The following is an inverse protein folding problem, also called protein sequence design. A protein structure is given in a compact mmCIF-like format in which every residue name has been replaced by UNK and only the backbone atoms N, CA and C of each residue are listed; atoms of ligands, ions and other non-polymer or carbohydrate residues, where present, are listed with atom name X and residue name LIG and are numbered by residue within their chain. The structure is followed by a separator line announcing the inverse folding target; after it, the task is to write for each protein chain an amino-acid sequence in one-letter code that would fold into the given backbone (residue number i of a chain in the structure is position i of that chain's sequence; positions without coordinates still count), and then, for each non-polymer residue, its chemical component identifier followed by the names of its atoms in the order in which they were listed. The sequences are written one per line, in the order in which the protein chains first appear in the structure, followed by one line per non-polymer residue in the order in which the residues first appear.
data_IF_400938394575
#
_entry.id   IF_400938394575
#
_cell.length_a   1.000
_cell.length_b   1.000
_cell.length_c   1.000
_cell.angle_alpha   90.00
_cell.angle_beta   90.00
_cell.angle_gamma   90.00
#
_symmetry.space_group_name_H-M   'P 1'
#
loop_
_entity.id
_entity.type
_entity.pdbx_description
1 polymer ?
#
# COMPACT_ATOMS: atom_id res chain seq x y z
N UNK A 1 -35.28 -59.04 -49.67
CA UNK A 1 -36.14 -58.04 -49.38
C UNK A 1 -35.92 -56.58 -49.56
N UNK A 2 -35.28 -55.50 -49.91
CA UNK A 2 -35.35 -54.56 -49.27
C UNK A 2 -34.53 -53.21 -50.43
N UNK A 3 -35.27 -52.64 -50.84
CA UNK A 3 -35.13 -51.67 -51.51
C UNK A 3 -34.76 -50.62 -51.10
N UNK A 4 -33.09 -49.77 -52.23
CA UNK A 4 -32.67 -49.05 -51.79
C UNK A 4 -33.14 -47.96 -53.00
N UNK A 5 -33.49 -46.53 -52.64
CA UNK A 5 -33.86 -45.49 -53.03
C UNK A 5 -32.74 -44.82 -53.29
N UNK A 6 -32.03 -44.33 -54.48
CA UNK A 6 -30.96 -43.45 -54.66
C UNK A 6 -31.74 -41.90 -55.08
N UNK A 7 -31.55 -40.86 -54.22
CA UNK A 7 -32.04 -39.80 -54.24
C UNK A 7 -30.71 -39.00 -55.43
N UNK A 8 -30.47 -38.33 -56.11
CA UNK A 8 -29.67 -37.40 -56.87
C UNK A 8 -30.20 -36.16 -56.61
N UNK A 9 -29.41 -35.13 -55.79
CA UNK A 9 -29.80 -33.54 -55.88
C UNK A 9 -28.50 -33.12 -56.39
N UNK A 10 -29.37 -32.36 -57.74
CA UNK A 10 -27.98 -31.38 -58.38
C UNK A 10 -27.74 -30.39 -57.84
N UNK A 11 -26.51 -29.83 -57.56
CA UNK A 11 -25.95 -28.26 -57.17
C UNK A 11 -26.30 -27.33 -58.48
N UNK A 12 -27.00 -26.07 -58.37
CA UNK A 12 -26.81 -25.38 -58.85
C UNK A 12 -25.93 -24.30 -58.02
N UNK A 13 -24.83 -23.66 -59.06
CA UNK A 13 -23.82 -22.95 -58.26
C UNK A 13 -24.33 -21.52 -58.60
N UNK A 14 -24.54 -20.65 -57.38
CA UNK A 14 -24.70 -19.82 -58.15
C UNK A 14 -23.80 -18.50 -57.37
N UNK A 15 -22.95 -17.55 -58.10
CA UNK A 15 -21.76 -16.39 -58.24
C UNK A 15 -22.87 -15.64 -57.36
N UNK A 16 -22.49 -15.17 -56.78
CA UNK A 16 -22.75 -14.02 -55.80
C UNK A 16 -21.28 -13.05 -55.65
N UNK A 17 -21.48 -11.77 -57.02
CA UNK A 17 -20.27 -11.34 -56.27
C UNK A 17 -20.60 -9.85 -55.15
N UNK A 18 -19.57 -10.38 -54.05
CA UNK A 18 -19.69 -10.08 -52.36
C UNK A 18 -18.52 -8.52 -53.23
N UNK A 19 -19.21 -7.17 -52.95
CA UNK A 19 -17.98 -6.34 -52.60
C UNK A 19 -17.30 -6.35 -51.47
N UNK A 20 -16.15 -6.18 -51.19
CA UNK A 20 -15.32 -6.30 -49.77
C UNK A 20 -15.28 -5.31 -49.35
N UNK A 21 -16.31 -4.79 -48.25
CA UNK A 21 -16.11 -4.03 -47.51
C UNK A 21 -14.84 -4.33 -46.32
N UNK A 22 -13.52 -3.93 -46.69
CA UNK A 22 -12.73 -4.04 -45.19
C UNK A 22 -12.99 -2.60 -44.45
N UNK A 23 -13.93 -3.65 -43.45
CA UNK A 23 -13.88 -2.86 -42.25
C UNK A 23 -12.47 -3.22 -41.74
N UNK A 24 -11.33 -2.23 -40.73
CA UNK A 24 -10.46 -1.83 -40.30
C UNK A 24 -10.97 -2.62 -39.11
N UNK A 25 -11.00 -4.16 -38.51
CA UNK A 25 -10.90 -4.26 -37.17
C UNK A 25 -10.09 -3.55 -36.74
N UNK A 26 -10.48 -2.41 -35.66
CA UNK A 26 -9.35 -1.83 -34.50
C UNK A 26 -9.40 -2.61 -33.67
N UNK A 27 -8.18 -3.34 -33.31
CA UNK A 27 -7.91 -3.99 -32.15
C UNK A 27 -7.76 -3.19 -31.40
N UNK A 28 -9.00 -3.01 -30.70
CA UNK A 28 -9.02 -1.94 -29.11
C UNK A 28 -8.07 -3.17 -28.46
N UNK A 29 -6.99 -2.84 -27.80
CA UNK A 29 -6.12 -3.31 -27.00
C UNK A 29 -7.22 -3.43 -25.65
N UNK A 30 -8.06 -4.84 -25.60
CA UNK A 30 -8.75 -4.81 -24.28
C UNK A 30 -7.36 -4.73 -22.98
N UNK A 31 -6.64 -3.65 -22.43
CA UNK A 31 -5.90 -3.61 -21.92
C UNK A 31 -6.95 -3.05 -20.47
N UNK A 32 -7.10 -4.30 -19.03
CA UNK A 32 -7.47 -4.15 -18.34
C UNK A 32 -6.94 -2.66 -17.39
N UNK A 33 -8.13 -1.66 -17.20
CA UNK A 33 -7.92 -0.31 -16.58
C UNK A 33 -6.66 -1.08 -15.32
N UNK A 34 -7.15 -2.03 -14.53
CA UNK A 34 -6.29 -2.37 -13.32
C UNK A 34 -4.71 -2.67 -13.86
N UNK A 35 -3.77 -1.95 -14.07
CA UNK A 35 -2.41 -2.31 -14.65
C UNK A 35 -1.94 -1.14 -14.13
N UNK A 36 -0.49 -1.21 -13.94
CA UNK A 36 0.52 -0.42 -13.82
C UNK A 36 1.36 -0.25 -14.87
N UNK A 37 1.00 -0.17 -16.57
CA UNK A 37 1.64 0.24 -17.22
C UNK A 37 0.40 0.68 -18.17
N UNK A 38 0.56 1.70 -18.66
CA UNK A 38 -0.29 2.18 -19.87
C UNK A 38 0.70 2.88 -21.41
N UNK A 39 -0.21 2.80 -22.13
CA UNK A 39 0.52 3.44 -23.38
C UNK A 39 -0.33 4.88 -23.52
N UNK A 40 -0.97 5.51 -22.95
CA UNK A 40 -2.06 6.33 -22.96
C UNK A 40 -0.71 7.41 -22.44
N UNK A 41 -0.33 8.40 -23.34
CA UNK A 41 0.64 9.83 -23.41
C UNK A 41 -0.10 11.11 -22.59
N UNK A 42 0.31 11.31 -21.69
CA UNK A 42 -0.61 12.82 -21.49
C UNK A 42 -0.03 14.44 -21.75
N UNK A 43 0.08 14.47 -22.48
CA UNK A 43 0.62 15.90 -23.36
C UNK A 43 0.37 17.17 -22.00
N UNK A 44 -0.20 17.29 -21.25
CA UNK A 44 0.10 18.21 -20.43
C UNK A 44 0.16 17.61 -18.78
N UNK A 45 -0.38 18.51 -17.44
CA UNK A 45 -0.37 18.11 -16.45
C UNK A 45 -1.15 16.68 -15.93
N UNK A 46 -0.33 15.90 -15.27
CA UNK A 46 -1.06 14.48 -14.48
C UNK A 46 -1.71 14.36 -13.48
N UNK A 47 -3.00 14.31 -13.66
CA UNK A 47 -3.77 14.03 -12.12
C UNK A 47 -3.21 12.55 -11.45
N UNK A 48 -3.49 12.91 -10.60
CA UNK A 48 -2.73 11.21 -9.53
C UNK A 48 -3.55 11.49 -9.03
N UNK A 49 -4.76 10.35 -8.24
CA UNK A 49 -4.98 10.30 -6.73
C UNK A 49 -4.26 8.52 -6.22
N UNK A 50 -4.28 8.90 -4.98
CA UNK A 50 -3.58 7.81 -3.90
C UNK A 50 -4.41 7.65 -3.12
N UNK A 51 -4.60 6.45 -2.37
CA UNK A 51 -4.89 6.19 -0.87
C UNK A 51 -4.66 6.67 0.23
N UNK A 52 -3.91 6.28 0.82
CA UNK A 52 -3.65 5.71 2.49
C UNK A 52 -2.65 6.59 2.22
N UNK A 53 -2.39 8.03 3.35
CA UNK A 53 -1.04 8.67 3.24
C UNK A 53 0.67 8.71 2.85
N UNK A 54 0.48 7.54 3.56
CA UNK A 54 2.20 6.94 3.10
C UNK A 54 2.34 6.52 1.97
N UNK A 55 1.28 5.91 1.07
CA UNK A 55 1.22 6.03 -0.22
C UNK A 55 1.82 7.11 -1.17
N UNK A 56 0.26 8.30 -0.83
CA UNK A 56 0.50 9.47 -1.40
C UNK A 56 1.81 10.21 -1.11
N UNK A 57 2.46 9.67 0.03
CA UNK A 57 3.90 10.56 0.06
C UNK A 57 5.18 10.18 -0.51
N UNK A 58 4.55 8.74 -0.84
CA UNK A 58 6.03 8.27 -1.65
C UNK A 58 5.57 8.70 -3.53
N UNK A 59 4.11 8.26 -3.69
CA UNK A 59 3.95 9.06 -4.98
C UNK A 59 4.44 10.50 -5.06
N UNK A 60 3.95 11.83 -3.81
CA UNK A 60 4.89 12.67 -4.02
C UNK A 60 6.13 12.88 -4.56
N UNK A 61 7.02 12.32 -3.42
CA UNK A 61 8.33 12.66 -3.66
C UNK A 61 8.90 12.29 -5.08
N UNK A 62 7.81 10.82 -6.33
CA UNK A 62 8.40 10.62 -7.67
C UNK A 62 7.78 11.61 -8.32
N UNK A 63 6.51 12.30 -7.94
CA UNK A 63 5.97 13.60 -9.31
C UNK A 63 6.37 15.20 -8.88
N UNK A 64 6.48 15.03 -7.59
CA UNK A 64 7.01 16.42 -6.94
C UNK A 64 7.81 17.43 -8.11
N UNK A 65 8.07 18.76 -8.09
CA UNK A 65 8.53 18.97 -9.24
C UNK A 65 8.15 19.25 -10.41
N UNK A 66 7.21 18.48 -10.61
CA UNK A 66 6.26 18.60 -11.77
C UNK A 66 4.96 19.54 -11.52
N UNK A 67 4.50 19.61 -12.72
CA UNK A 67 2.78 19.97 -12.70
C UNK A 67 1.72 19.37 -12.30
N UNK A 68 2.32 18.08 -11.57
CA UNK A 68 1.44 16.62 -11.69
C UNK A 68 0.41 17.34 -10.37
N UNK A 69 -0.94 17.14 -10.16
CA UNK A 69 -1.84 16.72 -9.35
C UNK A 69 -1.75 15.62 -8.34
N UNK A 70 -1.88 15.68 -6.91
CA UNK A 70 -1.38 14.72 -6.47
C UNK A 70 -2.70 14.98 -5.74
N UNK A 71 -3.61 13.81 -5.02
CA UNK A 71 -4.64 14.05 -4.50
C UNK A 71 -4.73 12.37 -3.60
N UNK A 72 -4.71 12.38 -2.07
CA UNK A 72 -4.92 11.26 -1.08
C UNK A 72 -6.75 11.15 -1.57
N UNK A 73 -6.77 10.06 -0.30
CA UNK A 73 -8.31 9.95 -0.98
C UNK A 73 -8.86 9.25 0.46
N UNK A 74 -8.07 8.55 1.21
CA UNK A 74 -8.26 7.94 2.72
C UNK A 74 -7.93 9.11 3.86
N UNK A 75 -8.58 10.11 4.65
CA UNK A 75 -8.36 11.10 5.24
C UNK A 75 -7.51 10.40 6.54
N UNK A 76 -6.40 11.13 6.74
CA UNK A 76 -5.79 10.82 8.26
C UNK A 76 -6.34 10.65 9.15
N UNK A 77 -6.23 10.12 10.57
CA UNK A 77 -6.86 9.41 11.82
C UNK A 77 -7.85 8.17 10.87
N UNK A 78 -8.25 8.13 9.90
CA UNK A 78 -9.25 7.06 9.66
C UNK A 78 -8.41 5.47 8.96
N UNK A 79 -9.51 4.78 9.80
CA UNK A 79 -8.77 2.92 9.31
C UNK A 79 -8.97 3.03 7.89
N UNK A 80 -8.01 2.60 7.31
CA UNK A 80 -8.24 2.28 6.16
C UNK A 80 -8.87 1.13 5.58
N UNK A 81 -8.67 0.03 6.23
CA UNK A 81 -9.57 -1.47 6.06
C UNK A 81 -10.75 -1.28 6.17
N UNK A 82 -11.33 -0.37 6.72
CA UNK A 82 -12.81 -0.32 7.02
C UNK A 82 -13.56 1.14 6.08
N UNK A 83 -12.43 1.96 5.53
CA UNK A 83 -12.54 3.15 5.36
C UNK A 83 -13.76 3.19 3.67
N UNK A 84 -15.10 4.04 3.52
CA UNK A 84 -15.83 4.00 2.76
C UNK A 84 -15.31 5.12 2.49
N UNK A 85 -15.33 5.45 0.91
CA UNK A 85 -15.44 6.67 0.05
C UNK A 85 -16.33 7.43 0.14
N UNK A 86 -16.61 8.72 0.21
CA UNK A 86 -17.75 9.29 0.17
C UNK A 86 -18.10 9.86 -1.81
N UNK A 87 -19.17 9.81 -1.92
CA UNK A 87 -19.39 10.50 -3.36
C UNK A 87 -18.87 11.92 -3.71
N UNK A 88 -18.26 12.28 -3.10
CA UNK A 88 -17.43 13.45 -3.33
C UNK A 88 -16.11 12.98 -4.13
N UNK A 89 -15.56 12.13 -3.55
CA UNK A 89 -14.15 11.23 -3.99
C UNK A 89 -14.29 10.82 -5.22
N UNK A 90 -16.08 10.39 -5.92
CA UNK A 90 -15.82 9.86 -6.98
C UNK A 90 -15.89 11.07 -8.16
N UNK A 91 -15.35 12.36 -7.90
CA UNK A 91 -15.41 13.65 -8.56
C UNK A 91 -13.68 13.48 -9.02
N UNK A 92 -12.84 13.12 -7.64
CA UNK A 92 -11.22 12.99 -7.77
C UNK A 92 -10.91 12.19 -8.29
N UNK A 93 -11.43 10.88 -8.06
CA UNK A 93 -11.65 9.72 -8.91
C UNK A 93 -11.56 9.52 -10.89
N UNK A 94 -12.76 10.43 -11.21
CA UNK A 94 -13.10 10.54 -12.27
C UNK A 94 -11.93 11.65 -13.29
N UNK A 95 -11.56 12.35 -12.29
CA UNK A 95 -10.23 13.63 -12.88
C UNK A 95 -9.02 12.92 -12.98
N UNK A 96 -8.51 11.43 -12.31
CA UNK A 96 -7.58 11.09 -12.13
C UNK A 96 -7.28 10.13 -13.43
N UNK A 97 -5.65 10.43 -13.96
CA UNK A 97 -4.86 9.64 -14.97
C UNK A 97 -4.51 8.60 -14.78
N UNK A 98 -4.14 8.27 -13.34
CA UNK A 98 -3.68 7.69 -12.70
C UNK A 98 -4.26 7.44 -11.51
N UNK A 99 -4.64 6.45 -10.88
CA UNK A 99 -5.11 6.04 -9.89
C UNK A 99 -3.61 5.05 -9.11
N UNK A 100 -2.99 5.03 -7.90
CA UNK A 100 -2.49 4.67 -7.18
C UNK A 100 -3.32 4.02 -5.78
N UNK A 101 -3.22 2.56 -6.04
CA UNK A 101 -3.78 2.00 -4.46
C UNK A 101 -2.64 0.83 -3.87
N UNK A 102 -2.99 0.62 -2.87
CA UNK A 102 -2.03 -0.46 -2.24
C UNK A 102 -2.19 -2.21 -2.51
N UNK A 103 -3.78 -2.15 -2.98
CA UNK A 103 -4.10 -3.63 -3.32
C UNK A 103 -4.10 -4.47 -2.41
N UNK A 104 -4.11 -5.92 -2.42
CA UNK A 104 -4.07 -6.80 -1.43
C UNK A 104 -5.05 -6.76 -0.81
N UNK A 105 -6.13 -5.94 -1.09
CA UNK A 105 -7.85 -6.21 -0.71
C UNK A 105 -8.04 -5.17 0.46
N UNK A 106 -7.12 -4.01 0.39
CA UNK A 106 -7.20 -3.54 1.48
C UNK A 106 -8.14 -1.79 1.46
N UNK A 107 -8.15 -1.33 -0.19
CA UNK A 107 -8.98 -0.64 -0.54
C UNK A 107 -10.35 -0.88 -1.43
N UNK A 108 -10.84 -2.01 -1.58
CA UNK A 108 -11.39 -2.38 -1.93
C UNK A 108 -12.82 -1.65 -2.23
N UNK A 109 -13.54 -0.69 -1.68
CA UNK A 109 -14.82 0.25 -1.79
C UNK A 109 -13.74 0.89 -2.41
N UNK A 110 -12.49 1.81 -2.23
CA UNK A 110 -12.33 2.90 -2.75
C UNK A 110 -12.13 2.46 -4.51
N UNK A 111 -11.58 1.48 -4.32
CA UNK A 111 -11.44 0.75 -6.07
C UNK A 111 -12.42 0.69 -6.77
N UNK A 112 -13.35 -0.20 -6.47
CA UNK A 112 -15.03 -0.11 -6.78
C UNK A 112 -15.42 1.24 -7.30
N UNK A 113 -15.56 2.22 -6.66
CA UNK A 113 -15.77 3.87 -6.65
C UNK A 113 -14.92 3.91 -8.09
N UNK A 114 -13.58 4.19 -8.04
CA UNK A 114 -12.24 3.87 -9.24
C UNK A 114 -12.78 3.19 -10.42
N UNK A 115 -12.86 2.20 -10.27
CA UNK A 115 -13.45 1.62 -11.94
C UNK A 115 -14.81 2.08 -12.41
N UNK A 116 -16.12 2.03 -11.41
CA UNK A 116 -17.20 2.69 -12.07
C UNK A 116 -16.82 4.31 -12.58
N UNK A 117 -16.15 5.18 -12.03
CA UNK A 117 -15.74 6.30 -12.71
C UNK A 117 -14.49 6.76 -13.38
N UNK A 118 -13.50 5.44 -13.86
CA UNK A 118 -12.46 5.55 -14.47
C UNK A 118 -12.95 6.42 -16.16
N UNK A 119 -12.17 7.61 -15.75
CA UNK A 119 -12.08 8.33 -17.35
C UNK A 119 -11.60 7.34 -18.32
N UNK A 120 -11.54 7.62 -19.64
CA UNK A 120 -11.16 6.72 -20.80
C UNK A 120 -9.46 6.65 -21.17
N UNK A 121 -9.25 5.36 -20.65
CA UNK A 121 -8.02 5.84 -20.72
C UNK A 121 -6.48 5.80 -19.90
N UNK A 122 -7.29 6.41 -18.85
CA UNK A 122 -6.39 6.31 -17.13
C UNK A 122 -6.76 4.66 -16.55
N UNK A 123 -5.71 4.72 -15.78
CA UNK A 123 -5.64 3.14 -15.40
C UNK A 123 -5.24 3.30 -13.54
N UNK A 124 -5.86 2.39 -12.95
CA UNK A 124 -5.69 1.67 -11.48
C UNK A 124 -4.46 0.80 -11.57
N UNK A 125 -3.44 1.63 -10.78
CA UNK A 125 -2.10 0.48 -10.60
C UNK A 125 -2.27 0.27 -9.27
N UNK A 126 -1.95 -1.23 -9.14
CA UNK A 126 -2.07 -1.85 -7.10
C UNK A 126 -0.49 -1.96 -7.06
N UNK A 127 -0.22 -0.99 -6.29
CA UNK A 127 1.30 -1.48 -6.17
C UNK A 127 1.59 -2.71 -5.35
N UNK A 128 0.78 -2.93 -4.83
CA UNK A 128 1.53 -4.34 -3.94
C UNK A 128 1.49 -5.53 -4.77
N UNK A 129 0.33 -5.89 -5.66
CA UNK A 129 0.30 -6.61 -6.03
C UNK A 129 1.14 -6.71 -7.42
N UNK A 130 1.55 -5.29 -7.80
CA UNK A 130 2.60 -5.44 -9.01
C UNK A 130 4.11 -5.78 -8.29
N UNK A 131 4.37 -5.69 -7.12
CA UNK A 131 5.97 -5.89 -6.54
C UNK A 131 6.06 -6.60 -5.89
N UNK A 132 4.67 -7.78 -5.08
CA UNK A 132 4.79 -9.24 -4.49
C UNK A 132 4.18 -10.20 -5.48
N UNK A 133 4.61 -11.09 -5.64
CA UNK A 133 3.96 -12.26 -5.99
C UNK A 133 3.03 -13.12 -5.06
N UNK A 134 1.80 -13.69 -5.66
CA UNK A 134 0.60 -14.19 -4.63
C UNK A 134 1.24 -15.30 -3.68
N UNK A 135 2.43 -16.05 -4.12
CA UNK A 135 3.07 -16.91 -3.84
C UNK A 135 3.93 -16.89 -2.07
N UNK A 136 4.60 -14.98 -2.34
CA UNK A 136 5.10 -14.59 -0.93
C UNK A 136 3.80 -13.25 0.02
N UNK A 137 2.44 -13.56 -0.69
CA UNK A 137 1.28 -13.07 0.77
C UNK A 137 2.07 -13.40 2.12
N UNK A 138 2.20 -12.69 2.84
CA UNK A 138 2.05 -12.93 4.58
C UNK A 138 0.56 -12.74 4.56
N UNK A 139 0.01 -14.22 5.61
CA UNK A 139 -0.95 -14.16 6.22
C UNK A 139 -0.59 -14.57 7.63
N UNK A 140 -1.49 -13.51 8.56
CA UNK A 140 -0.62 -13.51 9.95
C UNK A 140 -2.37 -13.59 10.76
N UNK A 141 -2.21 -13.10 12.40
CA UNK A 141 -2.98 -12.85 13.33
C UNK A 141 -4.26 -11.74 12.75
N UNK A 142 -4.21 -10.50 12.02
CA UNK A 142 -4.90 -10.15 11.70
C UNK A 142 -5.69 -10.27 10.29
N UNK A 143 -5.16 -11.03 9.51
CA UNK A 143 -4.55 -11.57 8.22
C UNK A 143 -4.81 -12.93 7.92
N UNK A 144 -5.78 -13.84 8.64
CA UNK A 144 -5.85 -14.94 8.58
C UNK A 144 -5.89 -16.05 6.84
N UNK A 145 -5.28 -17.08 6.84
CA UNK A 145 -5.81 -17.36 5.51
C UNK A 145 -7.36 -17.70 5.40
N UNK A 146 -7.16 -18.55 5.99
CA UNK A 146 -9.10 -18.55 5.61
C UNK A 146 -9.81 -17.52 5.51
N UNK A 147 -9.48 -16.38 6.01
CA UNK A 147 -10.12 -14.80 5.18
C UNK A 147 -9.67 -14.79 3.88
N UNK A 148 -9.01 -15.10 3.20
CA UNK A 148 -8.47 -14.98 1.74
C UNK A 148 -7.76 -13.86 2.21
N UNK A 149 -7.60 -12.54 2.48
CA UNK A 149 -7.10 -11.42 2.18
C UNK A 149 -5.76 -11.54 3.26
N UNK A 150 -4.51 -11.38 2.40
CA UNK A 150 -3.50 -11.17 2.97
C UNK A 150 -2.70 -9.62 3.73
N UNK A 151 -1.73 -9.85 4.42
CA UNK A 151 -1.60 -8.30 5.31
C UNK A 151 -1.35 -7.87 3.75
N UNK A 152 -2.12 -6.36 4.02
CA UNK A 152 -1.21 -5.11 2.80
C UNK A 152 -0.72 -4.57 2.91
N UNK A 153 0.56 -4.59 4.22
CA UNK A 153 1.01 -3.28 4.97
C UNK A 153 2.64 -3.50 4.41
N UNK A 154 3.02 -3.67 3.05
CA UNK A 154 4.29 -3.53 2.16
C UNK A 154 5.02 -2.43 2.68
N UNK A 155 4.19 -0.95 2.63
CA UNK A 155 5.58 0.09 2.57
C UNK A 155 5.51 0.58 4.11
N UNK A 156 5.81 -0.52 5.28
CA UNK A 156 6.38 -0.26 6.45
C UNK A 156 7.96 -1.08 6.05
N UNK A 157 8.36 -2.09 5.22
CA UNK A 157 9.38 -2.53 4.79
C UNK A 157 10.06 -1.49 3.58
N UNK A 158 10.94 -1.22 3.99
CA UNK A 158 11.83 0.08 3.66
C UNK A 158 12.08 -0.35 1.91
N UNK A 159 12.49 -1.84 1.68
CA UNK A 159 12.70 -2.17 0.12
C UNK A 159 11.57 -2.41 -0.64
N UNK A 160 10.27 -2.71 -0.04
CA UNK A 160 9.15 -2.51 -0.56
C UNK A 160 8.68 -1.32 -1.00
N UNK A 161 8.82 -0.54 -0.43
CA UNK A 161 8.23 0.77 -0.06
C UNK A 161 9.24 1.58 -1.45
N UNK A 162 10.76 1.66 -1.67
CA UNK A 162 11.76 1.19 -2.96
C UNK A 162 10.77 1.07 -4.38
N UNK A 163 10.72 -0.15 -4.42
CA UNK A 163 9.79 -0.94 -5.40
C UNK A 163 8.25 -0.01 -5.84
N UNK A 164 7.49 0.24 -4.59
CA UNK A 164 6.41 1.37 -4.81
C UNK A 164 7.07 2.54 -5.82
N UNK A 165 8.14 2.72 -5.29
CA UNK A 165 8.93 4.05 -6.17
C UNK A 165 9.15 3.72 -7.34
N UNK A 166 9.67 2.65 -7.55
CA UNK A 166 10.06 2.67 -8.64
C UNK A 166 9.04 1.56 -9.74
N UNK A 167 8.14 1.50 -9.13
CA UNK A 167 6.38 1.21 -9.95
C UNK A 167 6.43 2.44 -10.05
N UNK A 168 5.59 3.17 -9.54
CA UNK A 168 5.47 4.45 -9.96
C UNK A 168 6.03 5.76 -10.79
N UNK A 169 7.74 5.64 -10.89
CA UNK A 169 8.07 6.26 -11.60
C UNK A 169 7.96 5.48 -13.23
N UNK A 170 7.99 4.38 -13.28
CA UNK A 170 8.03 3.81 -14.41
C UNK A 170 7.03 3.99 -15.37
N UNK A 171 5.68 4.09 -14.66
CA UNK A 171 4.37 4.02 -15.42
C UNK A 171 4.09 6.13 -15.09
N UNK A 172 4.70 6.66 -14.16
CA UNK A 172 4.55 7.77 -14.70
C UNK A 172 5.24 8.73 -16.08
N UNK A 173 6.62 7.98 -15.98
CA UNK A 173 7.48 8.08 -17.27
C UNK A 173 7.09 7.85 -18.42
N UNK A 174 5.85 6.29 -18.44
CA UNK A 174 5.47 5.89 -19.58
C UNK A 174 4.39 7.34 -19.92
N UNK A 175 3.19 7.63 -19.10
CA UNK A 175 2.25 8.07 -19.35
C UNK A 175 3.10 10.01 -19.51
N UNK A 176 4.18 10.69 -19.33
CA UNK A 176 4.42 11.68 -19.47
C UNK A 176 5.87 11.53 -19.54
N UNK A 177 6.16 11.20 -19.83
CA UNK A 177 7.21 10.97 -20.97
C UNK A 177 8.34 12.55 -21.09
N UNK A 178 7.34 13.75 -20.81
CA UNK A 178 7.82 15.10 -20.83
C UNK A 178 8.77 14.77 -19.32
N UNK A 179 8.53 14.74 -18.45
CA UNK A 179 9.29 14.62 -17.09
C UNK A 179 9.10 13.45 -16.36
N UNK A 180 9.82 12.66 -17.50
CA UNK A 180 10.32 11.19 -17.33
C UNK A 180 12.21 11.69 -16.99
N UNK A 181 13.06 12.44 -17.00
CA UNK A 181 14.13 12.48 -16.28
C UNK A 181 14.17 13.03 -15.16
N UNK A 182 12.48 13.39 -14.84
CA UNK A 182 12.48 14.60 -12.99
C UNK A 182 11.93 13.38 -12.43
N UNK A 183 11.00 12.22 -12.40
CA UNK A 183 10.50 11.34 -12.25
C UNK A 183 11.69 10.14 -11.81
N UNK A 184 12.98 10.01 -12.91
CA UNK A 184 13.90 9.02 -12.74
C UNK A 184 14.92 9.94 -11.45
N UNK A 185 15.04 11.39 -11.71
CA UNK A 185 16.27 11.64 -10.63
C UNK A 185 15.69 11.90 -9.41
N UNK A 186 13.66 12.00 -9.46
CA UNK A 186 13.03 11.68 -8.07
C UNK A 186 13.66 10.59 -7.25
N UNK A 187 13.02 9.85 -7.96
CA UNK A 187 13.41 7.98 -7.71
C UNK A 187 14.68 7.64 -7.13
N UNK A 188 15.76 8.05 -7.62
CA UNK A 188 17.08 7.82 -7.26
C UNK A 188 17.40 8.81 -6.09
N UNK A 189 16.96 9.86 -6.07
CA UNK A 189 17.17 10.58 -4.30
C UNK A 189 16.81 9.97 -3.32
N UNK A 190 15.14 9.89 -3.80
CA UNK A 190 14.02 9.09 -2.93
C UNK A 190 14.84 7.57 -2.41
N UNK A 191 15.31 6.88 -3.56
CA UNK A 191 16.14 5.32 -3.31
C UNK A 191 16.92 5.31 -2.30
N UNK A 192 17.69 6.74 -2.21
CA UNK A 192 18.97 6.75 -1.82
C UNK A 192 18.91 7.07 -0.21
N UNK A 193 17.58 7.74 0.08
CA UNK A 193 17.17 8.05 1.11
C UNK A 193 16.56 6.77 2.36
N UNK A 194 15.93 6.00 1.16
CA UNK A 194 15.72 4.66 2.11
C UNK A 194 16.19 3.27 2.13
N UNK A 195 17.39 3.52 1.50
CA UNK A 195 18.69 2.80 1.78
C UNK A 195 19.50 3.31 2.34
N UNK A 196 19.51 4.66 3.16
CA UNK A 196 20.28 5.10 4.21
C UNK A 196 19.04 4.89 5.30
N UNK A 197 17.93 4.59 5.27
CA UNK A 197 16.60 4.39 6.38
C UNK A 197 16.67 2.75 6.95
N UNK A 198 16.44 2.17 6.01
CA UNK A 198 17.27 0.36 6.02
C UNK A 198 18.77 0.27 6.61
N UNK A 199 19.12 0.75 6.23
CA UNK A 199 20.89 0.64 6.66
C UNK A 199 20.65 1.19 8.30
N UNK A 200 20.49 1.78 8.45
CA UNK A 200 20.53 2.62 9.65
C UNK A 200 18.93 1.75 10.96
N UNK A 201 18.02 1.49 9.85
CA UNK A 201 17.45 0.44 10.73
C UNK A 201 18.01 -1.20 11.06
N UNK A 202 18.50 -1.53 10.58
CA UNK A 202 19.32 -2.77 10.49
C UNK A 202 20.28 -2.70 11.34
N UNK A 203 21.38 -1.56 11.67
CA UNK A 203 21.93 -1.09 12.43
C UNK A 203 21.37 -1.10 13.82
N UNK A 204 20.44 -0.22 13.95
CA UNK A 204 19.81 -0.42 15.23
C UNK A 204 19.22 -1.85 15.75
N UNK A 205 18.25 -2.11 14.62
CA UNK A 205 17.87 -3.59 15.12
C UNK A 205 19.19 -4.80 15.68
N UNK A 206 20.07 -4.87 15.21
CA UNK A 206 21.19 -5.48 15.66
C UNK A 206 22.01 -5.36 17.03
N UNK A 207 21.70 -3.57 17.40
CA UNK A 207 21.76 -3.58 19.14
C UNK A 207 20.40 -4.30 19.97
N UNK A 208 19.95 -4.68 19.68
CA UNK A 208 18.50 -5.08 20.47
C UNK A 208 18.83 -6.60 20.76
N UNK A 209 18.66 -7.59 21.48
CA UNK A 209 18.63 -8.97 22.18
C UNK A 209 17.94 -9.43 21.18
N UNK A 210 18.31 -11.08 20.35
CA UNK A 210 17.25 -11.10 19.60
C UNK A 210 16.25 -11.84 20.26
N UNK A 211 16.51 -12.70 21.53
CA UNK A 211 14.76 -13.15 21.93
C UNK A 211 14.05 -11.51 22.61
N UNK A 212 14.19 -10.37 22.96
CA UNK A 212 13.85 -9.37 22.80
C UNK A 212 13.12 -8.19 21.31
N UNK A 213 13.48 -9.24 20.00
CA UNK A 213 12.91 -8.72 18.77
C UNK A 213 11.83 -9.65 18.71
N UNK A 214 10.90 -8.77 19.53
CA UNK A 214 9.25 -9.45 19.63
C UNK A 214 8.33 -8.41 19.45
N UNK A 215 6.98 -8.03 18.17
CA UNK A 215 6.65 -6.96 18.29
C UNK A 215 4.86 -7.94 18.91
N UNK A 216 3.96 -7.36 19.24
CA UNK A 216 2.99 -7.10 20.09
C UNK A 216 2.49 -5.51 19.28
N UNK A 217 1.59 -5.63 18.92
CA UNK A 217 0.79 -4.23 18.60
C UNK A 217 -0.51 -4.80 18.07
N UNK A 218 -1.45 -3.41 18.09
CA UNK A 218 -2.75 -3.28 18.14
C UNK A 218 -3.45 -3.83 16.76
N UNK A 219 -2.52 -3.73 15.46
CA UNK A 219 -2.80 -3.55 14.19
C UNK A 219 -1.55 -4.24 13.82
N UNK A 220 -1.68 -5.65 13.19
CA UNK A 220 -0.65 -6.18 12.30
C UNK A 220 -0.05 -5.58 11.19
N UNK A 221 0.37 -4.18 11.29
CA UNK A 221 0.95 -3.65 10.21
C UNK A 221 2.43 -3.75 10.15
N UNK A 222 3.13 -4.51 10.33
CA UNK A 222 4.49 -4.93 10.57
C UNK A 222 5.28 -6.26 10.03
N UNK A 223 4.08 -7.21 9.49
CA UNK A 223 4.30 -8.13 9.01
C UNK A 223 5.49 -8.84 8.06
N UNK A 224 5.31 -7.68 6.96
CA UNK A 224 6.91 -7.78 6.11
C UNK A 224 8.23 -7.15 6.38
N UNK A 225 8.36 -6.03 7.22
CA UNK A 225 8.78 -5.26 7.86
C UNK A 225 9.56 -6.22 9.07
N UNK A 226 8.92 -7.39 9.92
CA UNK A 226 9.45 -8.16 10.55
C UNK A 226 10.10 -9.10 10.26
N UNK A 227 9.70 -9.40 8.75
CA UNK A 227 10.83 -10.68 8.22
C UNK A 227 11.70 -10.10 8.13
N UNK A 228 11.85 -8.55 7.06
CA UNK A 228 13.15 -8.11 6.79
C UNK A 228 14.15 -8.05 8.20
N UNK A 229 13.79 -7.16 9.19
CA UNK A 229 14.68 -7.17 10.06
C UNK A 229 15.11 -8.13 11.46
N UNK A 230 14.25 -9.06 10.74
CA UNK A 230 13.98 -10.58 11.99
C UNK A 230 13.47 -9.92 13.24
N UNK A 231 12.30 -9.91 13.25
CA UNK A 231 11.62 -9.36 14.15
C UNK A 231 10.69 -10.41 14.42
N UNK A 232 10.34 -11.49 15.47
CA UNK A 232 8.78 -11.60 15.80
C UNK A 232 7.41 -11.33 16.27
N UNK A 233 6.60 -11.20 15.04
CA UNK A 233 5.21 -10.76 15.51
C UNK A 233 4.60 -12.39 16.21
N UNK A 234 4.11 -11.40 17.23
CA UNK A 234 3.99 -12.59 18.48
C UNK A 234 2.14 -12.61 18.31
N UNK A 235 1.92 -11.31 17.71
CA UNK A 235 0.14 -11.35 18.03
C UNK A 235 0.12 -9.86 17.69
N UNK A 236 -1.33 -10.13 17.24
CA UNK A 236 -2.25 -8.40 17.10
C UNK A 236 -3.47 -8.51 17.97
N UNK A 237 -3.74 -7.40 18.39
CA UNK A 237 -4.89 -7.44 19.17
C UNK A 237 -6.24 -7.36 18.75
N UNK A 238 -6.10 -6.06 17.42
CA UNK A 238 -7.22 -6.07 16.90
C UNK A 238 -7.53 -7.82 16.18
N UNK A 239 -8.90 -8.61 16.28
CA UNK A 239 -9.41 -9.35 15.58
C UNK A 239 -9.26 -9.37 14.09
N UNK A 240 -9.55 -10.07 13.27
CA UNK A 240 -9.42 -10.06 12.13
C UNK A 240 -10.89 -9.88 11.34
N UNK A 241 -12.08 -9.56 12.17
CA UNK A 241 -13.08 -8.48 11.90
C UNK A 241 -13.02 -7.13 12.33
N UNK A 242 -11.68 -6.33 12.38
CA UNK A 242 -11.40 -5.20 12.88
C UNK A 242 -12.24 -4.78 14.31
N UNK A 243 -13.15 -5.94 14.89
CA UNK A 243 -13.97 -5.25 15.83
C UNK A 243 -12.74 -4.89 17.64
N UNK A 244 -13.57 -4.43 18.19
CA UNK A 244 -12.88 -4.15 19.46
C UNK A 244 -13.01 -6.03 20.32
N UNK A 245 -11.51 -6.21 21.01
CA UNK A 245 -11.59 -7.67 21.42
C UNK A 245 -12.45 -7.76 22.72
N UNK A 246 -13.06 -9.35 22.33
CA UNK A 246 -13.83 -9.71 23.71
C UNK A 246 -13.00 -9.54 25.12
N UNK A 247 -14.17 -10.02 26.38
CA UNK A 247 -13.12 -9.98 27.60
C UNK A 247 -12.04 -11.49 27.77
N UNK A 248 -12.40 -12.49 26.95
CA UNK A 248 -11.62 -13.53 27.04
C UNK A 248 -10.07 -13.71 25.97
N UNK A 249 -10.32 -12.71 24.93
CA UNK A 249 -9.33 -12.73 24.40
C UNK A 249 -8.55 -11.59 24.80
N UNK A 250 -9.08 -10.56 25.88
CA UNK A 250 -7.95 -9.83 26.30
C UNK A 250 -7.09 -10.67 27.90
N UNK A 251 -7.90 -11.27 28.07
CA UNK A 251 -7.49 -12.25 29.01
C UNK A 251 -6.01 -13.27 28.74
N UNK A 252 -6.67 -13.93 27.09
CA UNK A 252 -5.44 -14.84 26.51
C UNK A 252 -4.56 -14.12 26.26
N UNK A 253 -4.42 -12.41 25.59
CA UNK A 253 -3.42 -11.95 25.36
C UNK A 253 -2.91 -11.51 27.10
N UNK A 254 -3.43 -10.55 27.59
CA UNK A 254 -2.62 -10.86 28.66
C UNK A 254 -1.80 -12.22 29.45
N UNK A 255 -2.24 -13.12 29.24
CA UNK A 255 -1.40 -14.57 29.35
C UNK A 255 -0.09 -14.48 28.65
N UNK A 256 -0.45 -14.63 26.92
CA UNK A 256 0.50 -14.64 26.02
C UNK A 256 1.64 -13.52 25.98
N UNK A 257 0.95 -12.16 26.47
CA UNK A 257 2.39 -11.02 26.93
C UNK A 257 3.22 -11.14 27.98
N UNK A 258 2.60 -11.75 29.40
CA UNK A 258 3.58 -12.04 30.02
C UNK A 258 4.22 -13.56 29.74
N UNK A 259 4.18 -14.31 29.16
CA UNK A 259 4.75 -15.99 28.68
C UNK A 259 5.86 -15.60 27.71
N UNK A 260 5.41 -14.30 26.75
CA UNK A 260 6.60 -14.11 25.47
C UNK A 260 7.53 -13.25 26.19
N UNK A 261 7.52 -12.39 27.50
CA UNK A 261 8.53 -11.77 27.68
C UNK A 261 9.28 -10.64 26.91
N UNK A 262 7.88 -10.29 26.11
CA UNK A 262 8.20 -8.81 25.64
C UNK A 262 8.37 -7.50 26.58
N UNK A 263 8.70 -6.68 26.29
CA UNK A 263 9.81 -5.51 27.19
C UNK A 263 8.50 -4.14 27.07
N UNK A 264 7.40 -3.96 25.16
CA UNK A 264 6.86 -2.87 25.01
C UNK A 264 5.40 -3.76 24.43
N UNK A 265 4.50 -3.44 24.62
CA UNK A 265 2.99 -3.36 23.42
C UNK A 265 3.11 -2.08 22.49
N UNK A 266 2.44 -2.05 21.25
CA UNK A 266 2.70 -0.97 20.79
C UNK A 266 1.07 -0.76 20.40
N UNK A 267 0.42 0.46 20.43
CA UNK A 267 -0.83 0.97 20.05
C UNK A 267 -0.71 1.74 18.54
N UNK A 268 -1.75 2.00 18.10
CA UNK A 268 -1.41 2.76 17.05
C UNK A 268 -2.54 4.32 17.14
N UNK A 269 -1.89 5.14 16.67
CA UNK A 269 -2.41 6.52 16.73
C UNK A 269 -4.11 6.39 16.12
N UNK A 270 -4.29 5.68 15.13
CA UNK A 270 -5.94 5.30 14.41
C UNK A 270 -6.68 4.61 15.43
N UNK A 271 -6.20 3.87 16.57
CA UNK A 271 -6.78 3.13 17.71
C UNK A 271 -6.55 3.34 18.98
N UNK A 272 -6.78 4.51 19.64
CA UNK A 272 -6.13 4.42 21.12
C UNK A 272 -7.27 3.53 21.76
N UNK A 273 -6.54 2.86 22.22
CA UNK A 273 -7.36 1.22 22.62
C UNK A 273 -6.83 1.30 24.39
N UNK A 274 -7.83 1.69 25.50
CA UNK A 274 -8.07 1.43 26.93
C UNK A 274 -7.39 0.32 27.43
N UNK A 275 -7.84 -0.49 26.59
CA UNK A 275 -7.71 -2.12 26.65
C UNK A 275 -6.06 -2.37 26.29
N UNK A 276 -5.25 -1.86 25.74
CA UNK A 276 -4.11 -1.83 25.66
C UNK A 276 -3.44 -1.32 26.85
N UNK A 277 -3.68 -0.24 27.18
CA UNK A 277 -3.15 0.57 28.96
C UNK A 277 -3.23 -0.58 29.74
N UNK A 278 -4.59 -1.10 29.65
CA UNK A 278 -4.98 -2.57 31.06
C UNK A 278 -4.03 -3.54 30.42
N UNK A 279 -3.70 -4.26 29.58
CA UNK A 279 -2.77 -5.62 28.82
C UNK A 279 -1.53 -4.72 29.61
N UNK A 280 -0.84 -3.72 29.13
CA UNK A 280 0.25 -3.12 29.52
C UNK A 280 0.45 -3.27 30.91
N UNK A 281 -0.65 -2.93 31.93
CA UNK A 281 -0.18 -2.67 33.13
C UNK A 281 -0.60 -4.20 33.94
N UNK A 282 -1.74 -4.79 33.27
CA UNK A 282 -1.75 -6.71 34.00
C UNK A 282 -0.67 -7.10 33.68
N UNK A 283 -0.29 -7.21 32.56
CA UNK A 283 0.81 -7.79 32.10
C UNK A 283 2.33 -7.07 32.63
N UNK A 284 2.37 -6.26 33.37
CA UNK A 284 3.73 -5.45 33.54
C UNK A 284 4.48 -5.14 32.59
N UNK A 285 4.39 -4.64 31.22
CA UNK A 285 5.04 -4.38 30.25
C UNK A 285 4.94 -2.78 29.86
N UNK A 286 5.67 -1.75 29.29
CA UNK A 286 5.54 -0.73 29.05
C UNK A 286 4.30 -0.95 27.50
N UNK A 287 3.51 0.35 27.47
CA UNK A 287 2.41 0.29 26.54
C UNK A 287 3.20 1.84 26.00
N UNK A 288 3.42 1.74 24.71
CA UNK A 288 3.38 2.73 23.40
C UNK A 288 2.27 3.03 22.50
N UNK A 289 2.05 4.23 22.35
CA UNK A 289 0.58 4.12 21.92
C UNK A 289 0.57 5.60 20.53
N UNK A 290 1.76 5.27 20.42
CA UNK A 290 2.28 6.15 19.38
C UNK A 290 2.39 5.64 17.81
N UNK A 291 2.53 4.36 17.49
CA UNK A 291 2.96 3.98 16.00
C UNK A 291 2.11 4.28 15.32
N UNK A 292 2.18 4.60 13.97
CA UNK A 292 1.41 4.82 13.18
C UNK A 292 1.16 3.85 11.62
N UNK A 293 0.59 3.63 10.97
CA UNK A 293 1.11 2.84 9.80
C UNK A 293 -0.09 3.11 8.94
N UNK A 294 -1.18 4.15 8.66
CA UNK A 294 -2.05 5.14 7.77
C UNK A 294 -1.57 6.22 7.80
N UNK A 295 -1.03 6.96 9.03
CA UNK A 295 -1.07 8.23 8.82
C UNK A 295 0.66 8.76 8.88
N UNK A 296 0.60 9.80 8.21
CA UNK A 296 1.99 10.71 8.64
C UNK A 296 2.10 11.26 9.81
N UNK A 297 3.49 11.69 10.34
CA UNK A 297 4.33 12.27 11.82
C UNK A 297 3.71 13.61 11.48
N UNK A 298 2.82 14.24 12.09
CA UNK A 298 2.87 15.94 12.49
C UNK A 298 1.34 16.16 11.62
N UNK A 299 1.12 17.40 11.08
CA UNK A 299 0.78 18.43 9.91
C UNK A 299 0.79 18.41 8.66
N UNK A 300 0.28 18.57 7.29
CA UNK A 300 0.74 18.83 6.50
C UNK A 300 1.56 20.13 6.40
N UNK A 301 2.57 19.90 5.89
CA UNK A 301 3.31 20.60 5.46
C UNK A 301 5.00 21.13 6.92
N UNK A 302 4.39 19.68 7.96
CA UNK A 302 5.68 19.98 8.79
C UNK A 302 6.87 18.96 8.15
N UNK A 303 7.88 19.45 8.61
CA UNK A 303 9.46 18.61 7.95
C UNK A 303 9.27 17.37 8.12
N UNK A 304 8.43 16.60 8.92
CA UNK A 304 8.39 14.99 8.71
C UNK A 304 7.06 14.19 9.11
N UNK A 305 6.05 15.09 8.17
CA UNK A 305 4.76 15.02 7.49
C UNK A 305 5.65 13.82 6.35
N UNK A 306 6.00 12.77 6.12
CA UNK A 306 6.61 12.40 5.06
C UNK A 306 6.92 10.65 5.40
N UNK A 307 6.54 9.95 4.43
CA UNK A 307 6.84 8.50 4.60
C UNK A 307 7.99 8.23 5.42
N UNK A 308 9.28 8.84 4.55
CA UNK A 308 10.15 9.12 5.31
C UNK A 308 10.41 9.19 7.09
N UNK A 309 9.83 10.14 7.41
CA UNK A 309 9.34 10.80 8.36
C UNK A 309 8.71 9.57 9.51
N UNK A 310 8.01 9.47 9.19
CA UNK A 310 6.74 7.83 9.36
C UNK A 310 7.87 6.89 10.10
N UNK A 311 8.41 6.10 8.97
CA UNK A 311 9.27 5.17 9.59
C UNK A 311 10.24 5.37 10.64
N UNK A 312 11.10 6.45 10.50
CA UNK A 312 12.07 6.80 11.27
C UNK A 312 11.38 7.34 13.07
N UNK A 313 10.51 7.60 12.47
CA UNK A 313 9.50 8.02 14.24
C UNK A 313 9.39 6.50 14.77
N UNK A 314 8.58 5.62 13.70
CA UNK A 314 7.87 4.31 14.25
C UNK A 314 9.43 3.62 14.44
N UNK A 315 10.73 3.67 14.13
CA UNK A 315 11.47 2.59 13.93
C UNK A 315 12.14 3.00 15.27
N UNK A 316 12.56 4.20 15.49
CA UNK A 316 13.53 4.84 16.44
C UNK A 316 12.48 4.47 17.82
N UNK A 317 10.86 5.07 17.88
CA UNK A 317 9.84 4.07 18.92
C UNK A 317 10.24 2.78 19.47
N UNK A 318 10.01 2.08 18.07
CA UNK A 318 10.23 0.24 18.57
C UNK A 318 11.73 -0.22 19.28
N UNK A 319 12.62 0.59 18.60
CA UNK A 319 14.38 0.38 18.95
C UNK A 319 14.23 0.86 20.34
N UNK A 320 14.10 1.92 20.60
CA UNK A 320 14.07 2.41 22.23
C UNK A 320 13.15 1.55 23.23
N UNK A 321 11.81 1.65 22.75
CA UNK A 321 11.20 0.29 24.06
C UNK A 321 11.48 -0.67 23.96
N UNK A 322 11.79 -1.57 22.79
CA UNK A 322 13.00 -2.78 23.21
C UNK A 322 13.95 -3.04 23.60
N UNK A 323 14.81 -1.68 23.70
CA UNK A 323 16.03 -1.28 24.98
C UNK A 323 17.26 -1.55 23.87
N UNK A 324 16.88 -0.85 22.79
CA UNK A 324 17.98 -0.70 21.45
C UNK A 324 18.66 0.29 21.23
N UNK A 325 19.48 0.56 20.92
CA UNK A 325 20.20 2.05 20.43
C UNK A 325 19.86 2.61 19.09
N UNK A 326 18.84 3.78 19.03
CA UNK A 326 18.47 3.92 18.13
C UNK A 326 19.23 5.12 17.52
N UNK A 327 20.71 5.49 18.15
CA UNK A 327 21.13 6.59 17.55
C UNK A 327 21.33 6.78 15.64
N UNK A 328 21.22 5.57 15.35
CA UNK A 328 21.87 5.57 13.82
C UNK A 328 20.80 6.08 13.23
N UNK A 329 19.55 5.42 13.74
CA UNK A 329 18.00 6.21 13.06
C UNK A 329 17.90 7.60 13.12
N UNK A 330 18.14 8.55 13.95
CA UNK A 330 18.28 9.74 14.55
C UNK A 330 18.78 10.70 13.33
N UNK A 331 19.94 10.23 13.39
CA UNK A 331 20.63 10.65 12.34
C UNK A 331 20.53 10.50 10.86
N UNK A 332 19.14 9.87 10.04
CA UNK A 332 19.18 9.68 9.40
C UNK A 332 18.25 10.76 8.29
N UNK A 333 18.69 11.42 7.10
CA UNK A 333 18.02 12.89 6.49
C UNK A 333 16.45 11.88 6.05
N UNK A 334 15.10 12.82 6.76
CA UNK A 334 14.28 11.86 6.18
C UNK A 334 13.38 12.99 5.22
N UNK A 335 13.88 14.26 4.99
CA UNK A 335 13.39 15.37 4.55
C UNK A 335 13.06 14.83 2.98
N UNK A 336 11.64 15.05 2.42
CA UNK A 336 11.43 15.10 1.28
C UNK A 336 12.39 15.10 0.20
N UNK A 337 12.58 14.49 -1.14
CA UNK A 337 13.67 14.88 -2.23
C UNK A 337 12.89 16.41 -2.76
N UNK A 338 11.47 16.46 -2.64
CA UNK A 338 10.92 17.63 -3.44
C UNK A 338 9.92 18.30 -2.37
N UNK A 339 9.63 19.56 -2.60
CA UNK A 339 8.41 20.08 -2.29
C UNK A 339 7.02 19.43 -2.28
N UNK A 340 6.74 19.03 -0.97
CA UNK A 340 5.59 17.94 -1.54
C UNK A 340 3.84 19.34 -1.25
N UNK A 341 3.77 18.49 -2.87
CA UNK A 341 2.44 19.57 -2.62
C UNK A 341 1.16 18.72 -2.73
N UNK A 342 1.43 17.61 -3.01
CA UNK A 342 0.06 16.61 -2.24
C UNK A 342 -1.03 16.86 -1.31
N UNK A 343 -2.31 16.65 -1.76
CA UNK A 343 -3.22 16.90 -0.69
C UNK A 343 -3.67 15.51 -0.28
N UNK A 344 -3.57 15.86 1.55
CA UNK A 344 -4.17 15.03 2.53
C UNK A 344 -5.21 15.38 2.88
N UNK A 345 -6.50 14.67 3.05
CA UNK A 345 -7.54 14.93 3.64
C UNK A 345 -7.46 14.40 4.98
N UNK A 346 -8.37 15.38 5.61
CA UNK A 346 -8.69 15.51 7.15
C UNK A 346 -9.82 14.87 7.68
#
# INVERSE_FOLDING_TARGET
MKSRVVFLISAALVVTAGCSNTSSDAIESDVSPVSCTSTNVIGGPVNIATTVAPITSIIANIAGGTDATINGIVPEGTNSHTFEPKPSDAATLEQADVIFINGLVLEEPTKELALANLKDGAVICELGTQILPESEFIYDFSFPLEGGKPNPHLWTNPPMAKEYAAVARDLLSAINPTNAATFAANYEAFAAKVDALDAAMATATATIPEDQRKLLTYHDAYAYFAVHYGYTVIGAIQPSSFDEPTPKEIADLITQVRESGVKAVFGSEVFPSPVLEQIGAEAGVRYIDVLRDDDLVGEPGDAEHSWLGLMRFNYVTMVEALGGDASALKTVDVSDVVKDNATYPQ
#
